data_IF_900790224476
#
_entry.id   IF_900790224476
#
_cell.length_a   1.000
_cell.length_b   1.000
_cell.length_c   1.000
_cell.angle_alpha   90.00
_cell.angle_beta   90.00
_cell.angle_gamma   90.00
#
_symmetry.space_group_name_H-M   'P 1'
#
loop_
_entity.id
_entity.type
_entity.pdbx_description
1 polymer ?
#
# COMPACT_ATOMS: atom_id res chain seq x y z
N UNK A 1 15.91 -14.60 5.42
CA UNK A 1 15.03 -14.16 4.68
C UNK A 1 15.99 -13.77 3.64
N UNK A 2 15.55 -13.47 2.11
CA UNK A 2 16.53 -12.77 1.03
C UNK A 2 16.35 -11.49 1.30
N UNK A 3 18.09 -11.35 1.29
CA UNK A 3 18.52 -9.64 1.12
C UNK A 3 18.43 -9.20 0.29
N UNK A 4 17.83 -8.05 -0.66
CA UNK A 4 17.44 -7.99 -1.45
C UNK A 4 18.33 -6.13 -1.60
N UNK A 5 19.18 -5.88 -1.92
CA UNK A 5 19.93 -4.75 -1.97
C UNK A 5 20.39 -4.21 -2.90
N UNK A 6 19.96 -2.79 -3.07
CA UNK A 6 20.07 -1.57 -4.00
C UNK A 6 21.68 -0.98 -4.07
N UNK A 7 21.69 -1.25 -5.31
CA UNK A 7 23.14 -0.57 -5.48
C UNK A 7 23.25 0.30 -7.10
N UNK A 8 23.02 1.37 -6.92
CA UNK A 8 23.14 2.46 -8.09
C UNK A 8 22.18 1.98 -9.33
N UNK A 9 20.83 1.63 -8.60
CA UNK A 9 19.71 0.94 -9.54
C UNK A 9 19.93 -0.63 -9.98
N UNK A 10 20.88 -1.12 -9.14
CA UNK A 10 21.16 -2.61 -9.74
C UNK A 10 20.64 -3.15 -8.81
N UNK A 11 20.53 -4.63 -8.31
CA UNK A 11 19.95 -5.63 -7.65
C UNK A 11 20.94 -6.27 -7.28
N UNK A 12 21.51 -6.45 -5.86
CA UNK A 12 22.42 -7.62 -6.14
C UNK A 12 21.42 -8.21 -4.42
N UNK A 13 21.56 -9.60 -4.61
CA UNK A 13 21.19 -10.86 -3.93
C UNK A 13 22.14 -11.01 -2.98
N UNK A 14 21.57 -11.68 -1.36
CA UNK A 14 22.14 -12.68 -0.48
C UNK A 14 20.93 -13.23 -0.07
N UNK A 15 21.51 -14.30 -0.14
CA UNK A 15 20.75 -15.62 0.71
C UNK A 15 19.25 -15.58 -0.49
N UNK A 16 19.45 -15.64 -1.48
CA UNK A 16 18.44 -15.38 -2.23
C UNK A 16 18.70 -16.25 -3.69
N UNK A 17 17.51 -17.01 -4.25
CA UNK A 17 17.39 -18.31 -4.95
C UNK A 17 16.37 -18.02 -5.74
N UNK A 18 16.58 -17.88 -7.29
CA UNK A 18 15.47 -17.64 -7.71
C UNK A 18 14.77 -19.42 -8.01
N UNK A 19 14.84 -20.04 -8.18
CA UNK A 19 13.88 -21.19 -7.60
C UNK A 19 13.36 -21.62 -6.65
N UNK A 20 13.06 -21.12 -5.35
CA UNK A 20 12.90 -21.00 -4.41
C UNK A 20 11.72 -20.07 -4.49
N UNK A 21 10.35 -20.43 -3.83
CA UNK A 21 9.14 -20.13 -2.93
C UNK A 21 9.69 -18.86 -2.04
N UNK A 22 8.77 -17.93 -2.26
CA UNK A 22 9.26 -16.92 -1.08
C UNK A 22 7.63 -16.21 -1.10
N UNK A 23 6.87 -15.92 -0.16
CA UNK A 23 6.09 -14.56 0.34
C UNK A 23 6.72 -13.09 0.36
N UNK A 24 5.80 -12.43 0.19
CA UNK A 24 6.47 -10.97 -0.52
C UNK A 24 7.10 -9.93 1.58
N UNK A 25 6.09 -10.85 2.23
CA UNK A 25 6.89 -10.31 3.58
C UNK A 25 8.18 -10.91 3.88
N UNK A 26 8.02 -11.90 3.24
CA UNK A 26 9.98 -12.43 3.89
C UNK A 26 11.13 -11.30 3.07
N UNK A 27 10.52 -10.70 1.58
CA UNK A 27 11.62 -9.86 0.77
C UNK A 27 12.15 -8.74 1.61
N UNK A 28 13.28 -8.34 1.97
CA UNK A 28 14.00 -7.63 2.72
C UNK A 28 14.41 -6.73 1.71
N UNK A 29 14.43 -5.57 1.60
CA UNK A 29 14.88 -4.70 0.44
C UNK A 29 15.65 -3.45 1.21
N UNK A 30 17.04 -3.66 0.94
CA UNK A 30 18.07 -2.97 1.50
C UNK A 30 18.48 -1.71 0.46
N UNK A 31 17.85 -0.31 1.04
CA UNK A 31 17.90 0.95 0.33
C UNK A 31 18.89 1.85 0.86
N UNK A 32 19.98 2.19 0.53
CA UNK A 32 21.25 3.03 0.78
C UNK A 32 20.92 4.44 0.96
N UNK A 33 21.64 4.83 1.84
CA UNK A 33 21.61 6.12 2.34
C UNK A 33 21.21 7.36 1.75
N UNK A 34 21.69 7.51 0.50
CA UNK A 34 21.54 8.21 -0.22
C UNK A 34 20.05 8.22 -0.80
N UNK A 35 19.25 7.64 -0.99
CA UNK A 35 17.81 7.56 -0.96
C UNK A 35 16.68 7.35 0.16
N UNK A 36 17.07 7.88 1.10
CA UNK A 36 16.40 7.96 2.76
C UNK A 36 15.22 9.08 2.72
N UNK A 37 15.31 9.95 1.98
CA UNK A 37 14.21 10.66 1.71
C UNK A 37 13.22 10.64 0.84
N UNK A 38 13.53 9.88 -0.18
CA UNK A 38 12.64 9.13 -1.25
C UNK A 38 11.68 8.25 -0.60
N UNK A 39 10.21 8.20 -1.52
CA UNK A 39 9.37 7.76 -1.79
C UNK A 39 9.71 6.37 -2.22
N UNK A 40 9.35 5.15 -1.41
CA UNK A 40 9.63 3.83 -2.46
C UNK A 40 8.49 3.11 -2.73
N UNK A 41 8.34 2.52 -3.98
CA UNK A 41 7.37 1.90 -4.29
C UNK A 41 8.06 0.99 -4.76
N UNK A 42 7.16 -0.55 -4.84
CA UNK A 42 7.76 -1.84 -5.15
C UNK A 42 6.69 -1.99 -6.15
N UNK A 43 6.77 -2.23 -8.02
CA UNK A 43 5.69 -2.55 -9.26
C UNK A 43 6.32 -4.33 -9.03
N UNK A 44 5.34 -5.00 -9.19
CA UNK A 44 5.01 -6.05 -9.45
C UNK A 44 3.99 -6.64 -10.38
N UNK A 45 4.75 -7.32 -11.48
CA UNK A 45 4.31 -8.20 -12.32
C UNK A 45 4.26 -9.73 -12.24
N UNK A 46 2.68 -10.07 -12.48
CA UNK A 46 2.03 -11.45 -11.88
C UNK A 46 2.52 -12.44 -13.35
N UNK A 47 2.68 -13.18 -13.13
CA UNK A 47 2.28 -14.36 -13.93
C UNK A 47 1.53 -14.90 -15.48
N UNK A 48 0.50 -13.54 -14.51
CA UNK A 48 -1.08 -13.83 -15.63
C UNK A 48 -1.18 -12.29 -15.98
N UNK A 49 0.11 -11.58 -15.95
CA UNK A 49 0.10 -9.90 -16.40
C UNK A 49 -0.81 -9.10 -16.06
N UNK A 50 -1.03 -9.48 -14.95
CA UNK A 50 -1.89 -8.59 -13.48
C UNK A 50 -0.58 -7.26 -13.08
N UNK A 51 -0.19 -6.11 -13.06
CA UNK A 51 0.15 -5.29 -12.20
C UNK A 51 -0.22 -4.76 -11.00
N UNK A 52 1.05 -4.80 -9.89
CA UNK A 52 0.19 -3.83 -8.45
C UNK A 52 1.24 -3.21 -8.34
N UNK A 53 0.51 -1.72 -7.51
CA UNK A 53 2.12 -0.81 -7.27
C UNK A 53 1.60 -1.19 -5.58
N UNK A 54 2.87 -1.08 -5.01
CA UNK A 54 2.61 -1.67 -3.37
C UNK A 54 3.62 -0.20 -3.19
N UNK A 55 3.55 0.35 -1.94
CA UNK A 55 4.44 1.54 -1.30
C UNK A 55 5.08 0.28 -0.11
N UNK A 56 5.96 0.14 -0.07
CA UNK A 56 6.67 -0.34 0.81
C UNK A 56 6.56 0.39 2.09
N UNK A 57 6.84 -0.54 3.38
CA UNK A 57 6.94 0.18 5.00
C UNK A 57 8.38 -0.09 5.50
N UNK A 58 9.02 1.53 5.77
CA UNK A 58 10.24 1.14 6.15
C UNK A 58 10.30 0.60 7.91
N UNK A 59 10.72 -0.50 7.83
CA UNK A 59 10.75 -1.87 9.50
C UNK A 59 11.92 -1.43 10.07
N UNK A 60 13.13 -0.97 9.45
CA UNK A 60 14.52 -1.35 10.30
C UNK A 60 15.40 -0.24 9.46
N UNK A 61 16.18 0.65 10.61
CA UNK A 61 17.40 1.23 10.31
C UNK A 61 18.20 0.59 10.24
N UNK A 62 19.36 0.46 9.48
CA UNK A 62 20.80 0.20 10.10
C UNK A 62 21.76 0.91 9.30
N UNK A 63 23.16 1.24 9.50
CA UNK A 63 24.28 2.44 9.78
C UNK A 63 24.31 2.91 8.28
N UNK A 64 24.12 2.11 7.24
CA UNK A 64 23.89 2.92 5.61
C UNK A 64 22.68 2.00 4.85
N UNK A 65 21.75 1.89 5.33
CA UNK A 65 20.64 1.15 4.96
C UNK A 65 19.06 1.70 5.61
N UNK A 66 18.68 1.85 5.34
CA UNK A 66 16.75 1.44 5.30
C UNK A 66 16.26 0.78 4.81
N UNK A 67 15.72 -0.73 5.65
CA UNK A 67 15.60 -1.88 5.17
C UNK A 67 14.11 -1.57 5.23
N UNK A 68 13.12 -1.70 4.00
CA UNK A 68 11.73 -2.15 3.30
C UNK A 68 10.94 -3.10 3.26
N UNK A 69 9.50 -3.48 3.49
CA UNK A 69 9.42 -4.88 3.75
C UNK A 69 7.94 -4.35 2.88
N UNK A 70 7.27 -5.57 2.40
CA UNK A 70 5.73 -5.54 2.04
C UNK A 70 4.96 -5.18 3.36
N UNK A 71 4.11 -5.04 3.49
CA UNK A 71 3.03 -4.89 4.36
C UNK A 71 2.25 -5.99 4.72
N UNK A 72 2.59 -6.72 5.43
CA UNK A 72 1.77 -8.06 5.80
C UNK A 72 0.43 -8.05 5.62
N UNK A 73 -0.57 -6.90 6.12
CA UNK A 73 -2.12 -6.48 6.01
C UNK A 73 -2.66 -6.30 4.79
N UNK A 74 -1.56 -6.00 3.67
CA UNK A 74 -2.51 -5.64 2.59
C UNK A 74 -2.63 -6.67 1.56
N UNK A 75 -3.70 -6.73 1.08
CA UNK A 75 -3.94 -7.97 0.15
C UNK A 75 -3.88 -7.45 -1.30
N UNK A 76 -3.07 -8.30 -2.12
CA UNK A 76 -2.32 -8.23 -2.97
C UNK A 76 -3.20 -8.85 -4.09
N UNK A 77 -3.38 -8.40 -5.35
CA UNK A 77 -4.53 -8.63 -6.33
C UNK A 77 -3.77 -9.63 -7.10
N UNK A 78 -1.99 -9.58 -7.00
CA UNK A 78 -1.15 -10.24 -8.19
C UNK A 78 -1.74 -12.82 -7.12
N UNK A 79 -0.90 -13.22 -8.32
CA UNK A 79 -1.34 -14.54 -7.87
C UNK A 79 0.40 -15.08 -7.64
N UNK A 80 0.33 -16.07 -6.88
CA UNK A 80 1.50 -16.87 -6.72
C UNK A 80 1.67 -17.13 -8.17
N UNK A 81 3.48 -17.05 -8.25
CA UNK A 81 4.13 -17.60 -9.30
C UNK A 81 5.12 -16.93 -9.81
N UNK A 82 5.77 -17.05 -10.76
CA UNK A 82 7.14 -16.32 -11.28
C UNK A 82 6.31 -14.85 -11.57
N UNK A 83 7.01 -13.65 -10.88
CA UNK A 83 6.75 -12.80 -10.98
C UNK A 83 8.49 -11.58 -11.30
N UNK A 84 7.85 -10.53 -11.36
CA UNK A 84 8.84 -9.32 -11.76
C UNK A 84 8.73 -8.22 -11.32
N UNK A 85 9.87 -7.98 -9.88
CA UNK A 85 9.53 -7.02 -8.84
C UNK A 85 10.48 -5.83 -9.25
N UNK A 86 10.26 -4.39 -9.34
CA UNK A 86 11.17 -3.43 -9.74
C UNK A 86 10.66 -2.48 -8.69
N UNK A 87 12.36 -1.79 -8.04
CA UNK A 87 11.33 -0.85 -7.22
C UNK A 87 11.65 0.54 -8.01
N UNK A 88 11.08 1.44 -7.62
CA UNK A 88 10.56 3.05 -8.12
C UNK A 88 10.61 3.78 -6.77
N UNK A 89 11.84 4.74 -6.95
CA UNK A 89 12.31 6.05 -5.93
C UNK A 89 11.99 6.91 -6.06
N UNK A 90 11.01 7.76 -5.29
CA UNK A 90 10.88 9.30 -5.86
C UNK A 90 11.40 10.27 -4.88
N UNK A 91 12.23 10.90 -5.34
CA UNK A 91 12.85 11.89 -4.40
C UNK A 91 11.63 13.23 -3.83
N UNK A 92 11.38 14.02 -2.74
CA UNK A 92 10.72 14.71 -2.38
C UNK A 92 9.65 15.26 -3.03
N UNK A 93 10.81 16.17 -3.80
CA UNK A 93 10.56 17.62 -5.00
C UNK A 93 9.98 16.57 -6.29
N UNK A 94 10.00 15.34 -6.45
CA UNK A 94 9.79 14.75 -7.84
C UNK A 94 10.10 15.06 -8.99
N UNK A 95 11.75 16.16 -8.24
CA UNK A 95 12.89 16.28 -9.41
C UNK A 95 13.58 14.85 -10.15
N UNK A 96 14.15 13.90 -9.29
CA UNK A 96 14.66 12.64 -9.62
C UNK A 96 13.70 11.46 -9.34
N UNK A 97 13.77 10.21 -10.46
CA UNK A 97 13.12 9.15 -9.89
C UNK A 97 14.23 8.00 -10.44
N UNK A 98 14.14 6.85 -9.62
CA UNK A 98 15.34 6.08 -9.38
C UNK A 98 14.59 4.93 -9.53
N UNK A 99 14.60 3.99 -11.34
CA UNK A 99 14.05 2.87 -10.90
C UNK A 99 15.11 1.59 -10.96
N UNK A 100 15.21 0.94 -10.09
CA UNK A 100 15.96 -0.19 -9.98
C UNK A 100 15.83 -1.59 -11.53
N UNK A 101 17.03 -2.59 -11.64
CA UNK A 101 17.10 -3.19 -12.02
C UNK A 101 15.82 -4.45 -12.13
N UNK A 102 15.08 -5.09 -12.75
CA UNK A 102 14.03 -6.44 -12.75
C UNK A 102 14.90 -7.16 -11.62
N UNK A 103 14.03 -7.68 -10.65
CA UNK A 103 14.68 -8.69 -9.50
C UNK A 103 12.96 -9.56 -10.31
N UNK A 104 13.56 -10.82 -10.54
CA UNK A 104 12.83 -12.35 -10.97
C UNK A 104 12.62 -12.73 -9.69
N UNK A 105 11.60 -13.19 -9.49
CA UNK A 105 11.68 -13.80 -8.07
C UNK A 105 10.12 -15.17 -8.13
N UNK A 106 10.05 -16.16 -7.48
CA UNK A 106 9.04 -16.97 -7.62
C UNK A 106 8.00 -16.44 -6.39
N UNK A 107 6.56 -15.60 -6.12
CA UNK A 107 6.31 -15.09 -5.37
C UNK A 107 5.01 -16.61 -4.69
N UNK A 108 4.85 -16.83 -3.24
CA UNK A 108 4.07 -17.47 -2.73
C UNK A 108 2.98 -16.55 -2.52
N UNK A 109 1.68 -16.38 -2.36
CA UNK A 109 0.57 -15.34 -2.15
C UNK A 109 -0.09 -16.47 -1.28
N UNK A 110 -0.36 -16.79 0.36
CA UNK A 110 -1.02 -17.49 0.70
C UNK A 110 -2.60 -16.46 1.30
N UNK A 111 -3.15 -16.85 0.01
CA UNK A 111 -4.79 -16.11 0.35
C UNK A 111 -5.80 -16.65 1.58
N UNK A 112 -5.20 -16.11 2.38
CA UNK A 112 -6.15 -16.97 3.60
C UNK A 112 -7.22 -16.35 3.48
N UNK A 113 -8.32 -16.46 3.05
CA UNK A 113 -9.41 -16.32 2.44
C UNK A 113 -10.96 -15.83 2.93
N UNK A 114 -10.79 -16.12 4.12
CA UNK A 114 -12.34 -15.83 5.22
C UNK A 114 -12.03 -14.76 6.09
N UNK A 115 -11.14 -14.78 7.34
CA UNK A 115 -10.82 -14.05 8.40
C UNK A 115 -10.42 -12.30 7.52
N UNK A 116 -9.84 -12.32 6.46
CA UNK A 116 -9.27 -10.94 6.09
C UNK A 116 -10.96 -10.24 5.38
N UNK A 117 -11.23 -11.20 4.49
CA UNK A 117 -12.51 -10.50 4.15
C UNK A 117 -13.85 -10.01 5.33
N UNK A 118 -14.12 -11.42 6.24
CA UNK A 118 -14.66 -10.83 7.55
C UNK A 118 -14.13 -9.30 8.06
N UNK A 119 -12.98 -9.42 8.03
CA UNK A 119 -12.49 -8.08 8.83
C UNK A 119 -13.05 -6.71 7.79
N UNK A 120 -12.03 -6.76 6.78
CA UNK A 120 -12.66 -6.38 5.72
C UNK A 120 -14.09 -5.56 5.64
N UNK A 121 -15.25 -6.55 5.81
CA UNK A 121 -16.66 -6.95 5.63
C UNK A 121 -17.05 -6.20 6.93
N UNK A 122 -16.39 -5.94 8.08
CA UNK A 122 -16.84 -5.73 9.62
C UNK A 122 -16.19 -3.71 9.29
N UNK A 123 -15.16 -3.94 8.58
CA UNK A 123 -14.54 -2.56 8.42
C UNK A 123 -15.28 -1.49 7.57
N UNK A 124 -15.81 -1.88 6.40
CA UNK A 124 -16.74 -1.90 5.44
C UNK A 124 -18.27 -0.97 6.16
N UNK A 125 -18.22 -2.01 7.07
CA UNK A 125 -19.86 -1.75 7.57
C UNK A 125 -20.12 -0.69 8.27
N UNK A 126 -18.57 -0.78 9.36
CA UNK A 126 -18.94 0.12 10.45
C UNK A 126 -18.68 1.78 9.84
N UNK A 127 -17.85 1.61 8.41
CA UNK A 127 -17.86 3.17 8.23
C UNK A 127 -19.00 3.53 6.85
N UNK A 128 -19.69 2.67 6.42
CA UNK A 128 -21.14 3.02 5.93
C UNK A 128 -22.28 3.25 7.11
N UNK A 129 -22.27 2.70 8.56
CA UNK A 129 -23.00 3.20 9.88
C UNK A 129 -22.85 4.48 10.45
N UNK A 130 -21.35 4.71 10.61
CA UNK A 130 -20.87 5.85 10.81
C UNK A 130 -21.45 6.96 9.49
N UNK A 131 -20.86 6.84 8.55
CA UNK A 131 -21.61 7.56 7.06
C UNK A 131 -23.74 7.84 6.60
N UNK A 132 -24.18 6.62 7.75
CA UNK A 132 -25.65 6.96 7.42
C UNK A 132 -25.89 7.90 8.61
N UNK A 133 -25.31 7.74 9.87
CA UNK A 133 -25.77 8.26 10.85
C UNK A 133 -25.16 9.83 11.10
N UNK A 134 -24.28 9.79 10.13
CA UNK A 134 -23.61 11.40 9.59
C UNK A 134 -24.41 12.10 8.83
N UNK A 135 -25.21 11.08 7.93
CA UNK A 135 -26.35 11.64 6.67
C UNK A 135 -27.43 12.08 7.40
N UNK A 136 -28.23 11.29 8.38
CA UNK A 136 -29.14 11.84 9.31
C UNK A 136 -28.99 12.90 9.93
N UNK A 137 -27.85 13.12 10.57
CA UNK A 137 -27.39 14.36 11.73
C UNK A 137 -27.64 15.29 10.54
N UNK A 138 -27.13 15.65 9.13
CA UNK A 138 -26.98 16.40 8.35
C UNK A 138 -28.69 16.98 7.46
N UNK A 139 -29.40 16.22 7.76
CA UNK A 139 -31.04 16.07 7.03
C UNK A 139 -31.32 16.60 8.21
N UNK A 140 -31.48 16.16 9.46
CA UNK A 140 -32.21 16.79 10.65
C UNK A 140 -31.76 18.17 10.76
N UNK A 141 -30.35 18.83 10.77
CA UNK A 141 -29.80 20.06 10.64
C UNK A 141 -30.57 20.94 9.63
N UNK A 142 -30.63 20.26 8.03
CA UNK A 142 -31.16 20.74 7.27
C UNK A 142 -32.74 21.64 7.10
N UNK A 143 -33.41 20.28 8.09
CA UNK A 143 -34.84 20.30 7.40
C UNK A 143 -35.10 21.70 8.98
N UNK A 144 -34.61 21.31 10.29
CA UNK A 144 -34.45 22.76 11.59
C UNK A 144 -33.80 23.98 10.95
N UNK A 145 -33.23 24.07 9.48
CA UNK A 145 -32.97 25.19 9.46
C UNK A 145 -34.00 25.98 8.03
N UNK A 146 -34.70 24.95 7.34
CA UNK A 146 -35.78 25.05 6.30
C UNK A 146 -36.98 25.63 7.78
N UNK A 147 -37.28 25.23 8.79
CA UNK A 147 -38.42 25.21 9.55
C UNK A 147 -37.77 26.78 10.22
N UNK A 148 -36.72 27.11 10.33
CA UNK A 148 -35.95 28.48 10.71
C UNK A 148 -36.51 29.71 9.92
N UNK A 149 -36.38 29.62 8.77
CA UNK A 149 -36.34 30.33 7.57
C UNK A 149 -38.01 30.49 7.59
N UNK A 150 -38.49 29.72 6.96
CA UNK A 150 -40.19 29.45 7.39
C UNK A 150 -40.62 30.71 8.52
N UNK A 151 -40.47 30.42 10.04
CA UNK A 151 -40.55 30.69 10.71
C UNK A 151 -40.55 32.57 10.59
N UNK A 152 -38.90 33.10 10.71
CA UNK A 152 -38.34 34.52 9.88
C UNK A 152 -38.85 34.72 9.24
N UNK A 153 -39.35 34.04 7.88
CA UNK A 153 -40.08 35.24 6.77
C UNK A 153 -41.76 35.09 6.85
N UNK A 154 -42.36 34.62 8.16
CA UNK A 154 -43.53 34.49 8.43
C UNK A 154 -43.57 36.41 9.53
N UNK A 155 -42.49 36.30 10.67
CA UNK A 155 -42.17 37.66 11.00
C UNK A 155 -42.06 38.92 10.40
N UNK A 156 -41.63 38.87 9.20
CA UNK A 156 -41.39 40.21 8.14
C UNK A 156 -42.29 40.52 7.16
N UNK A 157 -43.47 39.10 7.61
CA UNK A 157 -44.65 39.21 6.21
C UNK A 157 -46.12 39.65 7.10
#
# INVERSE_FOLDING_TARGET
MPNIILDNSKIRTVDFSSSTEYELTDLSFYIPAEYFDHTIYAIIYDCTGVNEICSLTNTELRANYKVFNFDPSYSYRIKSGNSIIYLVLISPDMGSITISQDLHVIVKIDKMKVSHYTLLTETFSKQLADTYTKIEELTKLNIDIYEKIVLLHKEVT
#
